data_IF_492298011321
#
_entry.id   IF_492298011321
#
_cell.length_a   1.000
_cell.length_b   1.000
_cell.length_c   1.000
_cell.angle_alpha   90.00
_cell.angle_beta   90.00
_cell.angle_gamma   90.00
#
_symmetry.space_group_name_H-M   'P 1'
#
loop_
_entity.id
_entity.type
_entity.pdbx_description
1 polymer ?
#
# COMPACT_ATOMS: atom_id res chain seq x y z
N UNK A 1 6.67 -0.28 -9.62
CA UNK A 1 5.96 -0.89 -11.25
C UNK A 1 4.51 -2.05 -10.94
N UNK A 2 3.49 -1.91 -11.51
CA UNK A 2 2.07 -2.16 -11.37
C UNK A 2 1.91 -3.15 -12.83
N UNK A 3 1.35 -3.93 -12.13
CA UNK A 3 0.56 -5.28 -12.82
C UNK A 3 -1.16 -5.00 -13.27
N UNK A 4 -1.14 -4.96 -14.21
CA UNK A 4 -2.56 -4.53 -14.92
C UNK A 4 -3.20 -5.44 -16.05
N UNK A 5 -3.67 -6.50 -15.57
CA UNK A 5 -4.15 -7.59 -16.70
C UNK A 5 -3.16 -8.76 -16.41
N UNK A 6 -3.36 -8.50 -18.17
CA UNK A 6 -1.79 -9.07 -18.86
C UNK A 6 -0.97 -8.53 -19.07
N UNK A 7 -0.60 -7.03 -18.27
CA UNK A 7 0.88 -6.19 -18.50
C UNK A 7 1.64 -5.91 -17.37
N UNK A 8 2.85 -5.13 -17.28
CA UNK A 8 3.20 -4.10 -16.59
C UNK A 8 3.78 -3.38 -16.93
N UNK A 9 3.13 -2.42 -15.62
CA UNK A 9 4.21 -1.11 -16.15
C UNK A 9 5.02 -0.64 -14.98
N UNK A 10 6.24 -0.12 -15.65
CA UNK A 10 7.34 0.46 -14.65
C UNK A 10 7.34 1.66 -14.81
N UNK A 11 7.88 2.37 -13.56
CA UNK A 11 7.93 4.19 -14.13
C UNK A 11 9.34 4.87 -13.22
N UNK A 12 9.81 5.70 -13.51
CA UNK A 12 11.07 6.41 -13.52
C UNK A 12 11.63 7.38 -14.33
N UNK A 13 12.95 7.35 -14.79
CA UNK A 13 13.55 8.72 -15.49
C UNK A 13 14.02 8.12 -16.84
N UNK A 14 13.44 8.52 -18.02
CA UNK A 14 14.62 8.82 -19.16
C UNK A 14 15.41 9.43 -19.86
N UNK A 15 17.28 8.88 -19.84
CA UNK A 15 17.71 10.49 -19.31
C UNK A 15 18.58 10.59 -18.74
N UNK A 16 19.73 9.95 -18.38
CA UNK A 16 20.57 10.53 -17.36
C UNK A 16 20.88 12.21 -17.19
N UNK A 17 20.67 12.94 -18.21
CA UNK A 17 21.08 14.16 -18.49
C UNK A 17 19.91 15.05 -18.46
N UNK A 18 18.81 14.64 -18.62
CA UNK A 18 17.68 15.16 -18.30
C UNK A 18 16.47 15.10 -17.90
N UNK A 19 16.70 13.94 -17.31
CA UNK A 19 15.68 13.21 -15.98
C UNK A 19 14.36 13.35 -16.36
N UNK A 20 13.45 12.49 -17.34
CA UNK A 20 12.31 12.74 -18.08
C UNK A 20 11.53 11.90 -16.75
N UNK A 21 10.73 12.47 -16.47
CA UNK A 21 9.85 11.35 -16.16
C UNK A 21 8.79 10.66 -17.21
N UNK A 22 9.36 9.39 -16.78
CA UNK A 22 8.65 8.42 -17.91
C UNK A 22 8.03 6.91 -16.92
N UNK A 23 6.71 6.41 -18.13
CA UNK A 23 6.70 4.98 -17.54
C UNK A 23 6.68 4.17 -19.13
N UNK A 24 7.01 3.18 -19.02
CA UNK A 24 6.94 1.76 -19.59
C UNK A 24 5.93 0.87 -19.65
N UNK A 25 4.85 0.12 -20.64
CA UNK A 25 4.10 -0.72 -20.82
C UNK A 25 4.84 -2.22 -21.48
N UNK A 26 4.70 -3.19 -20.74
CA UNK A 26 5.47 -4.48 -21.53
C UNK A 26 4.34 -5.63 -21.03
N UNK A 27 4.08 -6.28 -21.84
CA UNK A 27 3.22 -7.53 -22.13
C UNK A 27 3.79 -8.54 -21.10
N UNK A 28 2.59 -9.59 -20.66
CA UNK A 28 3.07 -10.39 -20.08
C UNK A 28 4.56 -11.64 -20.43
N UNK A 29 4.16 -11.70 -22.27
CA UNK A 29 4.97 -12.19 -22.73
C UNK A 29 6.78 -11.54 -23.00
N UNK A 30 6.63 -10.20 -22.48
CA UNK A 30 7.75 -9.06 -22.56
C UNK A 30 8.11 -8.40 -23.71
N UNK A 31 6.94 -8.10 -24.61
CA UNK A 31 6.98 -7.33 -25.61
C UNK A 31 6.82 -5.80 -25.12
N UNK A 32 7.14 -4.99 -25.63
CA UNK A 32 6.98 -3.68 -25.25
C UNK A 32 5.91 -2.97 -26.40
N UNK A 33 4.69 -2.65 -24.99
CA UNK A 33 3.69 -1.88 -25.77
C UNK A 33 3.64 -0.42 -25.47
N UNK A 34 3.88 0.14 -25.51
CA UNK A 34 4.24 1.67 -25.68
C UNK A 34 5.36 2.41 -24.53
N UNK A 35 5.79 2.86 -24.42
CA UNK A 35 6.32 4.52 -23.69
C UNK A 35 5.40 5.51 -23.81
N UNK A 36 5.79 5.92 -22.46
CA UNK A 36 5.02 7.09 -21.64
C UNK A 36 5.89 8.23 -21.26
N UNK A 37 6.09 9.24 -22.12
CA UNK A 37 6.86 10.74 -21.14
C UNK A 37 5.97 11.95 -20.97
N UNK A 38 6.29 12.46 -19.44
CA UNK A 38 5.94 13.36 -18.93
C UNK A 38 5.40 14.75 -20.29
N UNK A 39 4.30 14.71 -19.83
CA UNK A 39 3.74 16.12 -21.43
C UNK A 39 5.02 16.97 -21.11
N UNK A 40 5.05 17.76 -20.08
CA UNK A 40 5.85 19.10 -19.79
C UNK A 40 7.44 19.13 -20.29
N UNK A 41 7.82 17.83 -20.46
CA UNK A 41 9.55 17.86 -21.30
C UNK A 41 10.23 18.48 -20.11
N UNK A 42 9.80 18.84 -18.87
CA UNK A 42 10.57 19.21 -17.99
C UNK A 42 11.57 17.99 -16.74
N UNK A 43 12.73 18.60 -16.34
CA UNK A 43 12.87 17.58 -15.21
C UNK A 43 12.36 17.30 -14.40
N UNK A 44 12.38 15.67 -13.76
CA UNK A 44 11.77 15.14 -12.62
C UNK A 44 12.07 13.56 -12.58
N UNK A 45 11.06 12.66 -11.78
CA UNK A 45 10.92 11.96 -11.77
C UNK A 45 9.65 11.25 -11.13
N UNK A 46 9.25 10.08 -12.34
CA UNK A 46 8.27 9.55 -11.65
C UNK A 46 8.63 8.05 -10.76
N UNK A 47 8.13 8.47 -9.38
CA UNK A 47 7.94 7.89 -8.30
C UNK A 47 7.59 6.54 -8.01
N UNK A 48 5.93 6.76 -8.24
CA UNK A 48 4.76 5.51 -8.31
C UNK A 48 3.85 4.68 -9.14
N UNK A 49 3.07 4.25 -9.19
CA UNK A 49 2.23 3.62 -10.66
C UNK A 49 1.38 2.73 -9.52
N UNK A 50 -0.13 2.98 -9.61
CA UNK A 50 -0.91 1.73 -8.97
C UNK A 50 -2.01 1.92 -10.74
N UNK A 51 -2.63 0.51 -10.45
CA UNK A 51 -3.79 0.02 -11.74
C UNK A 51 -4.54 0.52 -11.69
N UNK A 52 -5.67 1.44 -12.60
CA UNK A 52 -6.83 1.40 -12.63
C UNK A 52 -7.62 0.82 -13.74
N UNK A 53 -7.89 0.05 -13.18
CA UNK A 53 -8.53 -1.28 -14.02
C UNK A 53 -7.72 -0.92 -15.37
N UNK A 54 -8.06 -0.82 -16.54
CA UNK A 54 -7.01 -0.64 -17.58
C UNK A 54 -6.03 0.15 -17.74
N UNK A 55 -6.34 1.27 -17.38
CA UNK A 55 -5.71 2.24 -17.15
C UNK A 55 -4.36 2.42 -15.65
N UNK A 56 -3.81 3.21 -15.61
CA UNK A 56 -2.54 3.54 -14.56
C UNK A 56 -2.38 4.54 -13.98
N UNK A 57 -2.54 4.89 -12.70
CA UNK A 57 -2.17 6.33 -12.35
C UNK A 57 -0.78 6.89 -11.83
N UNK A 58 -0.40 7.43 -12.55
CA UNK A 58 1.57 7.76 -11.95
C UNK A 58 1.33 9.19 -11.21
N UNK A 59 2.38 8.78 -10.25
CA UNK A 59 2.80 10.17 -9.69
C UNK A 59 4.60 10.19 -9.48
N UNK A 60 4.80 11.67 -9.49
CA UNK A 60 5.96 12.36 -9.67
C UNK A 60 6.46 13.18 -9.05
N UNK A 61 7.49 13.90 -9.16
CA UNK A 61 8.17 15.50 -9.21
C UNK A 61 8.30 15.89 -10.10
N UNK A 62 8.06 17.49 -10.62
CA UNK A 62 8.94 17.71 -11.63
C UNK A 62 9.89 19.14 -11.66
N UNK A 63 10.58 19.45 -11.21
CA UNK A 63 11.36 20.70 -11.25
C UNK A 63 11.28 22.16 -12.34
N UNK A 64 10.42 22.38 -12.39
CA UNK A 64 9.96 23.47 -13.18
C UNK A 64 11.16 24.39 -12.98
N UNK A 65 11.03 25.44 -14.52
CA UNK A 65 12.46 26.04 -14.64
C UNK A 65 12.21 27.02 -14.08
N UNK A 66 13.30 28.30 -13.21
CA UNK A 66 13.15 29.28 -12.39
C UNK A 66 12.54 29.17 -11.04
N UNK A 67 12.15 27.80 -10.37
CA UNK A 67 11.60 27.40 -9.24
C UNK A 67 12.55 26.66 -8.19
N UNK A 68 12.74 27.30 -7.11
CA UNK A 68 14.00 26.77 -6.41
C UNK A 68 12.80 25.63 -5.65
N UNK A 69 12.75 24.53 -6.34
CA UNK A 69 12.43 23.14 -6.15
C UNK A 69 11.59 21.99 -7.05
N UNK A 70 11.08 21.33 -6.51
CA UNK A 70 9.99 19.80 -7.37
C UNK A 70 8.57 20.73 -6.51
N UNK A 71 7.59 20.19 -7.92
CA UNK A 71 6.59 20.25 -7.52
C UNK A 71 5.61 18.94 -7.92
N UNK A 72 5.36 18.42 -7.06
CA UNK A 72 4.57 17.14 -6.99
C UNK A 72 3.11 16.90 -8.26
N UNK A 73 2.85 15.57 -8.97
CA UNK A 73 2.19 15.58 -10.01
C UNK A 73 1.74 14.28 -9.71
N UNK A 74 0.51 14.04 -9.86
CA UNK A 74 -0.61 13.27 -10.04
C UNK A 74 -1.04 13.03 -11.64
N UNK A 75 -1.03 12.01 -13.00
CA UNK A 75 -1.64 11.80 -13.87
C UNK A 75 -2.18 9.99 -14.38
N UNK A 76 -3.37 10.29 -14.79
CA UNK A 76 -3.93 8.77 -15.17
C UNK A 76 -3.67 9.26 -16.95
N UNK A 77 -2.92 7.75 -16.82
CA UNK A 77 -2.34 7.37 -18.39
C UNK A 77 -3.15 6.06 -18.70
N UNK A 78 -3.98 5.75 -19.77
CA UNK A 78 -4.98 4.90 -20.75
C UNK A 78 -4.87 3.75 -21.19
N UNK A 79 -5.37 2.83 -21.34
CA UNK A 79 -4.55 1.34 -22.30
C UNK A 79 -3.65 1.28 -23.25
N UNK A 80 -3.42 2.98 -23.88
CA UNK A 80 -2.38 2.97 -24.91
C UNK A 80 -1.12 3.69 -24.74
N UNK A 81 -0.95 4.85 -23.41
CA UNK A 81 -0.16 5.68 -22.97
C UNK A 81 -0.34 6.90 -23.24
N UNK A 82 -1.73 6.99 -23.26
CA UNK A 82 -2.60 8.75 -23.77
C UNK A 82 -2.33 9.19 -21.77
N UNK A 83 -2.25 10.30 -21.67
CA UNK A 83 -2.76 10.95 -20.75
C UNK A 83 -3.74 11.27 -21.04
N UNK A 84 -4.73 10.58 -19.73
CA UNK A 84 -6.25 11.54 -20.11
C UNK A 84 -6.44 12.06 -19.03
N UNK A 85 -6.06 12.39 -17.69
CA UNK A 85 -5.60 13.84 -16.79
C UNK A 85 -4.47 13.95 -16.31
N UNK A 86 -4.54 15.10 -15.92
CA UNK A 86 -2.92 15.48 -15.19
C UNK A 86 -3.59 16.33 -13.85
N UNK A 87 -2.76 16.40 -12.51
CA UNK A 87 -3.40 17.41 -11.21
C UNK A 87 -2.17 17.26 -10.54
N UNK A 88 -1.86 18.90 -10.43
CA UNK A 88 -0.36 19.43 -9.56
C UNK A 88 -1.17 19.63 -8.36
N UNK A 89 -0.54 19.10 -7.08
CA UNK A 89 -1.03 18.69 -5.63
C UNK A 89 -0.93 20.06 -4.93
N UNK A 90 0.14 21.30 -5.28
CA UNK A 90 0.76 22.17 -4.60
C UNK A 90 0.87 23.36 -5.52
N UNK A 91 0.35 24.56 -4.85
CA UNK A 91 0.64 25.60 -5.37
C UNK A 91 1.81 26.34 -5.76
N UNK A 92 2.76 25.42 -4.91
CA UNK A 92 4.28 26.06 -4.66
C UNK A 92 5.26 25.20 -4.86
N UNK A 93 6.68 25.29 -5.36
CA UNK A 93 7.17 24.01 -5.34
C UNK A 93 8.06 24.44 -3.84
N UNK A 94 8.49 23.12 -3.65
CA UNK A 94 8.60 23.15 -1.62
C UNK A 94 9.28 22.46 -1.87
N UNK A 95 10.36 21.51 -2.23
CA UNK A 95 11.12 20.62 -3.06
C UNK A 95 10.62 19.03 -2.47
N UNK A 96 8.86 19.57 -2.67
CA UNK A 96 7.69 18.02 -2.34
C UNK A 96 7.95 16.93 -3.18
N UNK A 97 7.64 15.87 -3.16
CA UNK A 97 7.40 14.87 -3.95
C UNK A 97 6.58 13.54 -3.28
N UNK A 98 5.62 13.14 -4.30
CA UNK A 98 4.83 11.75 -3.82
C UNK A 98 5.71 10.66 -4.39
N UNK A 99 5.39 9.76 -3.13
CA UNK A 99 6.38 8.50 -3.30
C UNK A 99 5.97 7.33 -3.22
N UNK A 100 4.35 7.66 -2.57
CA UNK A 100 3.55 6.65 -2.74
C UNK A 100 2.00 6.83 -3.25
N UNK A 101 1.16 6.26 -4.28
CA UNK A 101 -0.40 5.99 -4.41
C UNK A 101 -0.76 4.51 -4.55
N UNK A 102 -2.00 4.52 -3.94
CA UNK A 102 -2.97 3.71 -4.35
C UNK A 102 -4.34 3.73 -4.40
N UNK A 103 -5.04 2.49 -4.87
CA UNK A 103 -6.36 3.15 -5.35
C UNK A 103 -7.65 3.05 -4.17
N UNK A 104 -7.95 3.81 -3.69
CA UNK A 104 -8.57 4.28 -2.60
C UNK A 104 -10.20 3.83 -2.34
N UNK A 105 -11.07 3.29 -1.81
CA UNK A 105 -12.19 2.85 -1.86
C UNK A 105 -13.21 4.57 -2.46
N UNK A 106 -14.20 4.60 -3.05
CA UNK A 106 -15.28 5.01 -3.64
C UNK A 106 -14.83 5.91 -4.78
N UNK A 107 -14.05 5.51 -5.70
CA UNK A 107 -13.55 6.08 -6.83
C UNK A 107 -12.63 7.12 -6.73
N UNK A 108 -11.53 6.65 -5.60
CA UNK A 108 -10.77 7.64 -5.48
C UNK A 108 -9.18 6.97 -5.88
N UNK A 109 -8.23 7.84 -5.78
CA UNK A 109 -6.27 7.70 -5.91
C UNK A 109 -5.95 8.53 -4.59
N UNK A 110 -5.36 7.62 -3.41
CA UNK A 110 -4.91 8.26 -2.44
C UNK A 110 -3.13 8.29 -2.98
N UNK A 111 -2.79 9.34 -2.14
CA UNK A 111 -1.41 9.63 -2.56
C UNK A 111 -0.79 10.23 -1.44
N UNK A 112 0.56 9.81 -1.22
CA UNK A 112 1.61 10.66 -0.33
C UNK A 112 3.10 10.88 -0.22
N UNK A 113 3.80 11.08 0.26
CA UNK A 113 4.74 11.92 -0.36
C UNK A 113 5.59 12.46 0.79
N UNK A 114 6.96 13.17 0.77
CA UNK A 114 7.83 14.02 1.40
C UNK A 114 7.70 15.46 0.90
N UNK A 115 8.25 16.73 1.72
CA UNK A 115 8.07 17.78 1.80
C UNK A 115 9.54 18.52 2.63
N UNK A 116 10.75 18.64 2.01
CA UNK A 116 11.77 19.28 2.62
C UNK A 116 11.53 20.29 3.32
N UNK A 117 10.61 21.14 3.29
CA UNK A 117 10.56 22.40 3.95
C UNK A 117 9.20 22.34 4.73
N UNK A 118 8.27 21.38 4.70
CA UNK A 118 6.50 21.98 5.34
C UNK A 118 5.84 20.77 5.47
N UNK A 119 4.86 21.08 5.72
CA UNK A 119 3.76 19.69 5.59
C UNK A 119 3.80 18.84 4.74
N UNK A 120 3.49 17.46 5.05
CA UNK A 120 3.36 15.91 4.57
C UNK A 120 1.75 15.37 4.21
N UNK A 121 1.91 16.42 2.96
CA UNK A 121 0.19 16.15 2.23
C UNK A 121 0.09 14.58 2.28
N UNK A 122 -0.90 14.12 2.16
CA UNK A 122 -1.73 13.16 1.98
C UNK A 122 -3.08 13.64 1.61
N UNK A 123 -3.59 12.97 -0.06
CA UNK A 123 -4.35 13.51 -0.46
C UNK A 123 -4.83 12.14 -0.95
N UNK A 124 -6.37 12.31 -1.08
CA UNK A 124 -7.61 12.08 -1.82
C UNK A 124 -7.87 12.43 -3.31
N UNK A 125 -7.60 12.25 -4.57
CA UNK A 125 -7.93 12.79 -5.79
C UNK A 125 -9.26 11.45 -6.74
N UNK A 126 -10.22 12.30 -7.08
CA UNK A 126 -11.04 11.83 -7.79
C UNK A 126 -10.44 10.78 -9.11
N UNK A 127 -10.64 9.94 -9.00
CA UNK A 127 -10.01 8.95 -10.14
C UNK A 127 -10.32 9.25 -11.59
N UNK A 128 -11.53 9.84 -11.51
CA UNK A 128 -12.26 9.55 -13.23
C UNK A 128 -11.99 11.36 -13.87
N UNK A 129 -11.61 12.38 -12.75
CA UNK A 129 -11.10 14.08 -13.52
C UNK A 129 -9.99 14.31 -13.07
N UNK A 130 -9.61 13.56 -12.02
CA UNK A 130 -7.92 14.04 -11.26
C UNK A 130 -8.36 15.22 -10.23
N UNK A 131 -9.77 15.55 -9.75
CA UNK A 131 -9.83 16.19 -8.98
C UNK A 131 -9.41 16.12 -7.50
N UNK A 132 -8.99 17.27 -6.77
CA UNK A 132 -8.92 16.82 -5.28
C UNK A 132 -9.52 16.97 -4.55
N UNK A 133 -10.30 15.34 -3.71
CA UNK A 133 -11.33 15.78 -3.01
C UNK A 133 -11.06 16.11 -1.54
N UNK A 134 -9.98 15.35 -0.98
CA UNK A 134 -9.42 16.48 -0.12
C UNK A 134 -8.09 16.16 0.19
N UNK A 135 -7.52 17.01 1.05
CA UNK A 135 -5.75 16.96 1.44
C UNK A 135 -6.57 17.11 3.41
N UNK A 136 -5.55 16.00 3.73
CA UNK A 136 -4.77 16.48 5.00
C UNK A 136 -3.35 16.47 5.29
N UNK A 137 -2.89 17.09 6.74
CA UNK A 137 -1.42 17.40 7.04
C UNK A 137 -1.03 15.98 7.92
N UNK A 138 -0.18 15.22 7.94
CA UNK A 138 0.54 14.60 8.50
C UNK A 138 1.05 15.62 10.11
N UNK A 139 0.77 14.80 11.16
CA UNK A 139 2.00 14.73 12.42
C UNK A 139 3.40 15.52 11.71
N UNK A 140 3.69 16.78 12.42
CA UNK A 140 4.85 17.88 11.74
C UNK A 140 6.54 17.18 12.10
N UNK A 141 6.41 15.98 12.70
CA UNK A 141 7.59 15.24 13.09
C UNK A 141 7.42 13.72 12.13
N UNK A 142 6.20 13.81 11.35
CA UNK A 142 6.69 12.55 10.05
C UNK A 142 7.81 13.60 8.98
N UNK A 143 8.53 12.91 8.35
CA UNK A 143 9.62 13.74 7.56
C UNK A 143 9.12 12.68 6.13
N UNK A 144 8.89 11.36 5.84
CA UNK A 144 8.56 10.83 5.21
C UNK A 144 7.73 9.46 5.22
N UNK A 145 6.74 9.52 4.24
CA UNK A 145 5.84 8.52 4.17
C UNK A 145 6.58 7.95 2.50
N UNK A 146 6.53 6.26 2.82
CA UNK A 146 7.29 5.70 1.78
C UNK A 146 6.43 4.89 1.66
N UNK A 147 5.00 4.42 2.15
CA UNK A 147 3.95 3.15 1.45
C UNK A 147 2.64 3.54 2.12
N UNK A 148 1.88 3.24 1.05
CA UNK A 148 0.14 2.70 1.42
C UNK A 148 -0.69 1.75 0.93
N UNK A 149 -1.38 1.23 1.98
CA UNK A 149 -2.38 -0.02 1.85
C UNK A 149 -3.79 1.08 1.78
N UNK A 150 -4.18 0.46 0.66
CA UNK A 150 -6.37 0.99 0.94
C UNK A 150 -6.95 0.02 1.49
N UNK A 151 -7.53 0.61 2.60
CA UNK A 151 -8.21 -0.53 3.80
C UNK A 151 -9.44 -0.55 3.34
N UNK A 152 -10.22 -0.96 3.84
CA UNK A 152 -11.59 -1.27 3.25
C UNK A 152 -12.40 -0.09 3.66
N UNK A 153 -12.08 1.05 4.63
CA UNK A 153 -12.67 1.83 5.68
C UNK A 153 -11.71 2.70 5.47
N UNK A 154 -10.36 2.77 4.73
CA UNK A 154 -9.66 4.12 4.69
C UNK A 154 -8.32 4.01 4.16
N UNK A 155 -7.08 4.08 5.59
CA UNK A 155 -5.63 3.72 4.59
C UNK A 155 -4.71 3.52 5.73
N UNK A 156 -3.88 2.85 5.36
CA UNK A 156 -2.70 2.17 6.37
C UNK A 156 -1.74 2.61 5.47
N UNK A 157 -0.96 3.75 6.38
CA UNK A 157 0.47 4.61 5.72
C UNK A 157 2.03 3.72 6.78
N UNK A 158 2.71 3.43 5.99
CA UNK A 158 4.27 3.22 6.59
C UNK A 158 4.95 4.99 6.52
N UNK A 159 5.78 5.28 7.10
CA UNK A 159 7.23 6.19 7.06
C UNK A 159 7.98 6.26 8.07
N UNK A 160 8.78 7.34 8.25
CA UNK A 160 9.39 8.06 8.99
C UNK A 160 9.35 8.65 9.70
N UNK A 161 9.28 9.06 10.93
CA UNK A 161 9.31 10.17 11.79
C UNK A 161 10.85 10.93 11.78
N UNK A 162 11.47 12.27 12.75
CA UNK A 162 12.00 12.70 13.25
C UNK A 162 12.27 12.32 14.52
N UNK A 163 12.94 12.09 15.42
CA UNK A 163 13.46 11.88 16.38
C UNK A 163 14.94 13.13 17.00
N UNK A 164 15.05 13.17 18.49
CA UNK A 164 16.18 13.88 18.83
C UNK A 164 17.54 13.50 18.40
N UNK A 165 17.10 12.28 18.27
CA UNK A 165 18.19 10.85 18.14
C UNK A 165 18.26 10.50 16.51
N UNK A 166 18.13 10.77 15.72
CA UNK A 166 17.85 10.29 14.18
C UNK A 166 16.30 10.09 13.46
N UNK A 167 15.93 9.08 13.31
CA UNK A 167 14.48 8.33 12.69
C UNK A 167 13.67 7.37 13.59
N UNK A 168 12.58 7.19 13.86
CA UNK A 168 12.14 6.20 14.02
C UNK A 168 10.94 5.80 12.74
N UNK A 169 10.83 4.39 12.66
CA UNK A 169 9.63 3.80 11.59
C UNK A 169 8.20 4.52 12.39
N UNK A 170 7.31 4.84 11.70
CA UNK A 170 6.37 5.59 12.29
C UNK A 170 4.75 4.71 10.86
N UNK A 171 3.63 4.66 11.91
CA UNK A 171 2.48 3.81 10.67
C UNK A 171 1.25 4.78 11.20
N UNK A 172 0.86 5.25 10.47
CA UNK A 172 -0.27 5.47 10.72
C UNK A 172 -1.61 4.68 10.04
N UNK A 173 -3.13 4.73 10.59
CA UNK A 173 -4.14 4.57 10.04
C UNK A 173 -5.54 5.86 9.56
N UNK A 174 -6.00 6.11 8.84
CA UNK A 174 -6.07 6.94 8.79
C UNK A 174 -7.68 6.53 8.34
N UNK A 175 -9.07 7.10 8.19
CA UNK A 175 -10.61 6.94 7.90
C UNK A 175 -10.35 7.31 6.52
N UNK A 176 -11.56 7.04 5.62
CA UNK A 176 -11.86 7.16 4.64
C UNK A 176 -12.24 8.77 4.39
N UNK A 177 -11.80 10.00 4.83
CA UNK A 177 -11.96 11.34 4.80
C UNK A 177 -9.93 11.78 4.90
N UNK A 178 -9.17 10.84 5.38
CA UNK A 178 -8.11 11.36 5.76
C UNK A 178 -8.31 11.44 7.49
N UNK A 179 -9.21 11.96 8.01
CA UNK A 179 -9.10 11.60 9.61
C UNK A 179 -8.29 10.50 10.09
N UNK A 180 -6.95 10.65 11.37
CA UNK A 180 -6.21 10.10 11.66
C UNK A 180 -6.81 9.27 12.92
N UNK A 181 -7.20 8.03 12.57
CA UNK A 181 -7.89 6.71 13.46
C UNK A 181 -6.42 6.70 14.54
N UNK A 182 -5.46 6.31 14.07
CA UNK A 182 -4.82 5.99 14.94
C UNK A 182 -3.27 6.37 14.28
N UNK A 183 -2.37 5.71 15.17
CA UNK A 183 -0.74 6.59 15.23
C UNK A 183 -0.27 5.84 15.59
N UNK A 184 1.05 4.96 15.50
CA UNK A 184 2.29 4.45 16.16
C UNK A 184 3.90 4.85 16.06
N UNK A 185 4.29 4.83 16.65
CA UNK A 185 5.84 4.77 16.41
C UNK A 185 6.49 3.09 16.74
N UNK A 186 7.33 2.56 15.46
CA UNK A 186 7.88 1.02 16.00
C UNK A 186 9.64 1.24 15.98
N UNK A 187 10.10 2.10 17.52
CA UNK A 187 11.71 1.49 17.30
C UNK A 187 11.71 1.74 19.81
N UNK A 188 12.85 1.32 19.63
CA UNK A 188 14.02 1.88 20.38
C UNK A 188 14.82 2.35 20.19
N UNK A 189 15.70 1.70 18.82
CA UNK A 189 16.91 2.29 18.48
C UNK A 189 17.33 3.64 17.41
N UNK A 190 17.88 3.92 17.67
CA UNK A 190 18.32 5.14 16.33
C UNK A 190 17.89 4.54 14.87
N UNK A 191 18.05 5.57 14.42
CA UNK A 191 17.63 5.07 12.98
C UNK A 191 16.85 4.22 12.32
N UNK A 192 15.81 4.24 12.71
CA UNK A 192 14.92 2.87 11.83
C UNK A 192 13.74 3.84 10.88
N UNK A 193 13.68 3.21 9.49
CA UNK A 193 12.75 3.69 8.69
C UNK A 193 11.76 2.31 8.62
N UNK A 194 10.41 2.69 8.21
CA UNK A 194 9.67 2.34 7.64
C UNK A 194 9.37 2.30 6.11
N UNK A 195 9.39 1.20 5.34
CA UNK A 195 9.34 1.22 4.08
C UNK A 195 8.17 0.54 3.41
N UNK A 196 7.48 -0.46 4.04
CA UNK A 196 6.34 -1.22 3.08
C UNK A 196 5.62 -1.51 4.42
N UNK A 197 3.86 -1.78 4.09
CA UNK A 197 3.30 -1.98 4.83
C UNK A 197 2.35 -2.63 3.78
N UNK A 198 1.23 -3.78 4.34
CA UNK A 198 0.43 -4.69 3.93
C UNK A 198 -0.65 -5.06 4.79
N UNK A 199 -2.15 -4.95 4.44
CA UNK A 199 -3.12 -5.59 5.19
C UNK A 199 -3.10 -7.33 5.40
N UNK A 200 -3.06 -7.91 6.50
CA UNK A 200 -3.08 -9.02 6.61
C UNK A 200 -4.40 -9.66 7.15
N UNK A 201 -4.91 -10.88 6.40
CA UNK A 201 -6.15 -11.55 6.38
C UNK A 201 -6.81 -11.91 7.44
N UNK A 202 -6.03 -11.62 8.48
CA UNK A 202 -6.90 -11.70 10.14
C UNK A 202 -7.44 -10.14 9.92
N UNK A 203 -7.37 -8.90 9.42
CA UNK A 203 -7.62 -7.34 9.99
C UNK A 203 -6.27 -6.74 10.26
N UNK A 204 -5.54 -7.33 10.76
CA UNK A 204 -4.11 -6.68 10.91
C UNK A 204 -2.97 -5.90 10.01
N UNK A 205 -2.23 -5.66 10.42
CA UNK A 205 -0.74 -5.10 9.23
C UNK A 205 0.36 -6.05 9.20
N UNK A 206 1.23 -5.87 8.18
CA UNK A 206 2.28 -6.49 8.20
C UNK A 206 3.35 -5.31 7.75
N UNK A 207 4.49 -4.68 8.57
CA UNK A 207 5.01 -3.57 8.33
C UNK A 207 6.44 -4.02 8.53
N UNK A 208 7.02 -3.66 7.18
CA UNK A 208 8.49 -3.93 6.83
C UNK A 208 9.60 -2.44 7.06
N UNK A 209 10.67 -2.69 7.42
CA UNK A 209 11.63 -1.84 7.35
C UNK A 209 13.12 -1.64 7.38
N UNK A 210 14.26 -0.97 7.37
CA UNK A 210 15.34 -1.00 7.72
C UNK A 210 15.79 0.13 8.84
N UNK A 211 16.94 -0.82 9.53
CA UNK A 211 17.40 0.09 10.87
C UNK A 211 18.85 0.53 10.52
N UNK A 212 19.32 1.42 9.94
CA UNK A 212 20.53 1.77 9.40
C UNK A 212 21.37 2.39 10.84
N UNK A 213 22.34 1.12 11.49
CA UNK A 213 23.74 1.16 12.24
C UNK A 213 24.82 0.79 11.20
N UNK A 214 25.68 0.61 12.48
CA UNK A 214 26.72 0.01 11.64
C UNK A 214 26.87 -1.37 10.83
N UNK A 215 25.66 -2.07 10.87
CA UNK A 215 25.51 -3.29 9.90
C UNK A 215 23.77 -3.21 9.31
N UNK A 216 23.34 -2.11 9.12
CA UNK A 216 22.26 -2.21 8.44
C UNK A 216 21.27 -3.36 8.46
N UNK A 217 20.31 -3.70 9.17
CA UNK A 217 19.53 -4.65 9.36
C UNK A 217 17.95 -4.24 8.63
N UNK A 218 17.47 -4.61 7.91
CA UNK A 218 16.12 -5.06 7.43
C UNK A 218 14.85 -5.64 8.78
N UNK A 219 14.17 -5.12 9.20
CA UNK A 219 13.26 -5.76 9.99
C UNK A 219 11.41 -5.54 9.79
N UNK A 220 10.57 -7.04 10.47
CA UNK A 220 9.64 -7.07 10.21
C UNK A 220 8.95 -6.54 11.45
N UNK A 221 7.44 -6.21 11.51
CA UNK A 221 7.05 -6.10 12.73
C UNK A 221 5.15 -6.52 11.98
N UNK A 222 4.52 -7.47 12.81
CA UNK A 222 3.12 -7.10 12.43
C UNK A 222 2.49 -7.06 13.67
N UNK A 223 1.15 -5.89 13.42
CA UNK A 223 0.59 -4.96 14.12
C UNK A 223 -1.04 -5.63 14.53
N UNK A 224 -1.53 -5.78 15.23
CA UNK A 224 -2.95 -6.63 15.36
C UNK A 224 -3.09 -7.46 14.60
N UNK A 225 -4.49 -7.70 14.27
CA UNK A 225 -5.21 -9.13 13.91
C UNK A 225 -5.55 -10.41 14.65
N UNK A 226 -6.77 -9.87 15.37
CA UNK A 226 -7.56 -11.00 16.13
C UNK A 226 -8.90 -11.24 15.16
N UNK A 227 -9.03 -12.28 14.97
CA UNK A 227 -10.23 -12.51 13.76
C UNK A 227 -11.43 -12.74 14.55
N UNK A 228 -10.96 -13.09 15.93
CA UNK A 228 -12.86 -13.10 16.66
C UNK A 228 -13.08 -12.38 17.81
N UNK A 229 -12.50 -11.05 17.20
CA UNK A 229 -12.97 -9.51 17.75
C UNK A 229 -13.72 -9.19 17.02
N UNK A 230 -15.44 -8.55 16.73
CA UNK A 230 -16.10 -7.73 15.90
C UNK A 230 -15.79 -6.32 15.37
N UNK A 231 -15.35 -5.86 16.81
CA UNK A 231 -15.00 -4.03 16.77
C UNK A 231 -13.93 -4.01 16.51
N UNK A 232 -13.61 -3.87 14.84
CA UNK A 232 -12.47 -3.20 14.03
C UNK A 232 -11.95 -1.75 14.45
N UNK A 233 -11.84 -0.78 15.68
CA UNK A 233 -11.87 0.60 15.80
C UNK A 233 -10.95 0.24 17.55
N UNK A 234 -10.87 -0.57 18.14
CA UNK A 234 -9.82 -0.75 19.42
C UNK A 234 -8.57 -1.79 19.10
N UNK A 235 -7.43 -0.65 17.88
CA UNK A 235 -6.29 -1.17 18.42
C UNK A 235 -6.03 -1.36 19.55
N UNK A 236 -5.84 -2.59 20.28
CA UNK A 236 -5.35 -2.21 21.73
C UNK A 236 -3.69 -2.18 21.68
N UNK A 237 -3.26 -1.66 22.95
CA UNK A 237 -2.15 -0.93 23.02
C UNK A 237 -0.94 -2.32 23.28
N UNK A 238 0.15 -2.82 22.55
CA UNK A 238 0.80 -3.80 21.70
C UNK A 238 0.86 -4.68 23.04
N UNK A 239 0.05 -6.03 23.58
CA UNK A 239 0.27 -7.13 24.13
C UNK A 239 1.22 -7.86 23.32
N UNK A 240 2.28 -7.76 23.77
CA UNK A 240 3.47 -8.60 22.82
C UNK A 240 2.87 -9.98 23.73
N UNK A 241 2.81 -11.22 22.68
CA UNK A 241 2.54 -12.47 23.46
C UNK A 241 4.05 -13.11 23.96
N UNK A 242 4.71 -13.23 25.24
CA UNK A 242 5.51 -13.69 25.95
C UNK A 242 6.46 -14.57 25.39
N UNK A 243 6.55 -14.51 23.94
CA UNK A 243 7.50 -15.16 23.44
C UNK A 243 8.61 -14.48 22.09
N UNK A 244 8.47 -13.55 22.50
CA UNK A 244 9.17 -12.50 21.63
C UNK A 244 10.57 -12.30 21.82
N UNK A 245 11.50 -12.84 22.67
CA UNK A 245 12.63 -12.61 22.36
C UNK A 245 13.02 -12.53 20.80
N UNK A 246 13.82 -11.30 19.82
CA UNK A 246 13.87 -11.40 19.14
C UNK A 246 14.82 -12.33 18.50
N UNK A 247 13.99 -12.71 17.45
CA UNK A 247 15.13 -14.41 16.39
C UNK A 247 15.57 -12.97 15.42
N UNK A 248 17.26 -13.27 15.60
CA UNK A 248 18.04 -13.09 14.87
C UNK A 248 18.16 -14.10 13.86
N UNK A 249 17.62 -13.89 12.77
CA UNK A 249 17.89 -14.69 11.45
C UNK A 249 18.46 -14.09 10.86
N UNK A 250 19.98 -14.43 10.88
CA UNK A 250 21.44 -14.36 9.95
C UNK A 250 21.12 -15.08 8.71
N UNK A 251 22.04 -14.20 8.08
CA UNK A 251 22.67 -14.33 6.54
C UNK A 251 21.51 -14.60 5.43
N UNK A 252 21.80 -13.92 4.47
CA UNK A 252 22.08 -13.91 3.32
C UNK A 252 21.34 -13.53 1.99
N UNK A 253 21.75 -12.41 0.88
CA UNK A 253 21.47 -12.10 0.09
C UNK A 253 20.08 -11.32 -0.29
N UNK A 254 20.07 -10.02 -0.32
CA UNK A 254 20.93 -9.47 -1.59
C UNK A 254 19.47 -9.13 -2.68
N UNK A 255 18.97 -7.96 -2.54
CA UNK A 255 18.04 -7.41 -3.71
C UNK A 255 16.72 -7.40 -3.46
N UNK A 256 15.98 -5.63 -3.73
CA UNK A 256 15.14 -5.68 -3.12
C UNK A 256 13.99 -6.51 -3.90
N UNK A 257 12.89 -6.56 -3.21
CA UNK A 257 11.51 -6.86 -3.85
C UNK A 257 10.13 -6.09 -3.20
N UNK A 258 9.70 -5.40 -3.79
CA UNK A 258 8.36 -4.37 -3.63
C UNK A 258 7.89 -5.07 -4.96
N UNK A 259 7.18 -6.27 -5.02
CA UNK A 259 6.51 -6.91 -6.45
C UNK A 259 5.58 -8.04 -5.76
N UNK A 260 3.87 -7.73 -6.24
CA UNK A 260 2.99 -8.42 -6.76
C UNK A 260 2.45 -9.82 -5.74
N UNK A 261 1.72 -9.90 -4.98
CA UNK A 261 1.19 -10.53 -4.35
C UNK A 261 -0.16 -10.99 -4.57
N UNK A 262 -0.21 -11.87 -6.48
CA UNK A 262 -1.38 -12.13 -7.02
C UNK A 262 -2.23 -12.71 -5.75
N UNK A 263 -2.94 -12.37 -5.89
CA UNK A 263 -4.15 -13.32 -5.31
C UNK A 263 -5.24 -14.09 -6.33
N UNK A 264 -5.09 -15.29 -6.65
CA UNK A 264 -5.77 -16.32 -7.20
C UNK A 264 -6.93 -16.55 -6.29
N UNK A 265 -8.08 -15.73 -6.84
CA UNK A 265 -9.30 -15.99 -5.94
C UNK A 265 -9.72 -17.70 -6.86
N UNK A 266 -9.48 -18.75 -5.82
CA UNK A 266 -10.22 -19.90 -6.64
C UNK A 266 -11.37 -19.85 -5.86
N UNK A 267 -12.29 -19.82 -6.52
CA UNK A 267 -13.92 -19.87 -5.83
C UNK A 267 -14.64 -21.41 -6.00
N UNK A 268 -14.48 -22.00 -5.00
CA UNK A 268 -15.30 -23.92 -4.71
C UNK A 268 -16.38 -23.16 -3.90
N UNK A 269 -17.83 -22.85 -3.88
CA UNK A 269 -19.00 -23.36 -3.42
C UNK A 269 -18.88 -25.00 -3.06
N UNK A 270 -18.86 -24.91 -1.77
CA UNK A 270 -18.90 -26.13 -1.13
C UNK A 270 -21.01 -26.42 -1.06
N UNK A 271 -21.27 -27.33 -2.25
CA UNK A 271 -22.73 -27.97 -1.84
C UNK A 271 -22.87 -29.03 -1.26
N UNK A 272 -23.15 -28.79 0.00
CA UNK A 272 -23.89 -30.13 0.61
C UNK A 272 -24.68 -31.01 0.02
N UNK A 273 -24.40 -31.90 -0.31
CA UNK A 273 -25.00 -33.23 -0.42
C UNK A 273 -24.75 -34.05 0.08
N UNK A 274 -25.12 -34.80 1.73
CA UNK A 274 -24.73 -35.78 2.34
C UNK A 274 -25.58 -36.87 1.81
N UNK A 275 -25.39 -37.81 1.02
CA UNK A 275 -25.56 -39.39 0.69
C UNK A 275 -25.11 -40.43 1.64
N UNK A 276 -26.10 -41.00 2.15
CA UNK A 276 -25.64 -42.28 2.67
C UNK A 276 -24.19 -43.21 2.38
N UNK A 277 -24.21 -43.81 4.14
CA UNK A 277 -23.83 -45.13 3.93
C UNK A 277 -23.79 -45.72 4.92
N UNK A 278 -25.04 -46.42 5.99
CA UNK A 278 -25.16 -47.50 5.82
C UNK A 278 -24.18 -48.33 6.65
N UNK A 279 -24.10 -48.31 8.35
CA UNK A 279 -23.87 -49.35 8.95
C UNK A 279 -24.81 -50.13 9.60
N UNK A 280 -25.11 -51.27 9.64
CA UNK A 280 -25.91 -52.20 10.28
C UNK A 280 -24.96 -52.76 11.60
N UNK A 281 -26.66 -52.60 12.71
CA UNK A 281 -26.75 -53.96 13.76
C UNK A 281 -27.35 -53.83 14.55
N UNK A 282 -28.68 -54.21 15.29
CA UNK A 282 -29.40 -54.33 15.88
C UNK A 282 -29.84 -56.28 15.91
N UNK A 283 -29.79 -56.26 17.35
CA UNK A 283 -30.35 -57.73 17.52
C UNK A 283 -31.45 -57.31 18.96
N UNK A 284 -32.45 -57.77 18.93
CA UNK A 284 -33.27 -58.40 19.71
C UNK A 284 -34.41 -57.35 20.75
N UNK A 285 -35.37 -57.39 20.94
CA UNK A 285 -36.43 -58.25 21.16
C UNK A 285 -38.14 -57.64 21.78
N UNK A 286 -38.49 -58.88 21.04
CA UNK A 286 -39.94 -58.96 21.55
C UNK A 286 -41.32 -58.09 21.90
N UNK A 287 -42.65 -58.06 20.95
CA UNK A 287 -43.63 -58.79 21.65
C UNK A 287 -44.85 -57.35 21.67
N UNK A 288 -45.71 -57.26 20.53
CA UNK A 288 -46.90 -57.52 20.56
C UNK A 288 -48.38 -56.93 20.61
N UNK A 289 -49.76 -56.45 20.63
CA UNK A 289 -50.33 -55.65 20.04
C UNK A 289 -51.59 -55.65 20.62
N UNK A 290 -52.11 -54.65 19.92
CA UNK A 290 -53.95 -54.58 20.13
C UNK A 290 -53.98 -53.12 20.62
N UNK A 291 -55.10 -52.73 20.59
CA UNK A 291 -56.54 -52.51 19.52
C UNK A 291 -57.26 -51.38 19.80
N UNK A 292 -57.46 -51.19 18.93
CA UNK A 292 -59.08 -49.99 18.67
C UNK A 292 -59.75 -49.96 19.68
N UNK A 293 -60.87 -48.98 19.25
CA UNK A 293 -61.10 -47.92 17.84
C UNK A 293 -61.23 -46.44 18.47
#
# INVERSE_FOLDING_TARGET
MAAVGNRYVAVGIESENRRLPSAISIADSGDLEWRWQHPADERGTTWAVTALGADVVLVGSLRVDNQDGETPWIARVDANGETVWETFLWDEADDARLTTVTRGPDETVFVAGTSEGGEIGSFAVDDHDGDVQWRRTTDETVSELEDVEALGDGYALVGSRETDDGTAAWVGVLAQDGETVWTTTLTEERRTTGTSICETADGGLLVGGETRNDASRAWLAKLGGDAEVEDRWEMPSPSLPGWVTPFVAGIGIGGGVAGVLARRRSGATASATAGASDQTDDPSNDANPKSSP
#
